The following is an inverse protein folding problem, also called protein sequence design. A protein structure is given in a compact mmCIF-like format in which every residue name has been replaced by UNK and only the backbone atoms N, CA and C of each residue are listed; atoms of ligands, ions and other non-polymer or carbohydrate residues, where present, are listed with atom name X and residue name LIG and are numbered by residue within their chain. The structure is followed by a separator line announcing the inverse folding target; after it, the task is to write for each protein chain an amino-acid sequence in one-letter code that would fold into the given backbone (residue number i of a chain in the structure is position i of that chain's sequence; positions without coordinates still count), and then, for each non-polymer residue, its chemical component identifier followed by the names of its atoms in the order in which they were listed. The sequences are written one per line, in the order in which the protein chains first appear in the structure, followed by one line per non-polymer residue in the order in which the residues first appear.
data_IF_124247634928
#
_entry.id   IF_124247634928
#
_cell.length_a   1.000
_cell.length_b   1.000
_cell.length_c   1.000
_cell.angle_alpha   90.00
_cell.angle_beta   90.00
_cell.angle_gamma   90.00
#
_symmetry.space_group_name_H-M   'P 1'
#
loop_
_entity.id
_entity.type
_entity.pdbx_description
1 polymer ?
#
# COMPACT_ATOMS: atom_id res chain seq x y z
N UNK A 1 6.94 5.65 -62.26
CA UNK A 1 6.90 6.39 -60.98
C UNK A 1 5.48 5.85 -60.54
N UNK A 2 4.60 4.90 -61.04
CA UNK A 2 3.28 4.63 -60.30
C UNK A 2 3.96 3.60 -58.75
N UNK A 3 5.14 3.83 -58.79
CA UNK A 3 5.61 2.29 -57.47
C UNK A 3 5.72 3.02 -56.38
N UNK A 4 6.63 4.25 -56.55
CA UNK A 4 7.51 4.92 -55.62
C UNK A 4 6.27 5.27 -54.21
N UNK A 5 4.95 5.68 -55.29
CA UNK A 5 3.84 6.64 -54.55
C UNK A 5 3.14 5.27 -53.51
N UNK A 6 3.19 4.13 -53.53
CA UNK A 6 2.40 3.45 -52.69
C UNK A 6 3.03 2.89 -51.49
N UNK A 7 4.11 2.83 -51.52
CA UNK A 7 5.39 2.34 -50.18
C UNK A 7 5.10 3.94 -49.31
N UNK A 8 5.27 4.80 -50.16
CA UNK A 8 4.89 5.92 -49.06
C UNK A 8 3.49 6.17 -48.47
N UNK A 9 2.66 5.79 -48.75
CA UNK A 9 1.67 5.81 -48.27
C UNK A 9 1.03 4.70 -47.19
N UNK A 10 1.77 3.46 -47.84
CA UNK A 10 1.92 2.21 -46.92
C UNK A 10 2.59 2.57 -45.48
N UNK A 11 3.88 3.17 -45.70
CA UNK A 11 4.40 3.36 -44.52
C UNK A 11 4.19 4.69 -43.77
N UNK A 12 3.13 5.72 -44.51
CA UNK A 12 2.50 6.80 -43.58
C UNK A 12 1.19 6.01 -43.16
N UNK A 13 0.48 5.29 -43.34
CA UNK A 13 -0.71 4.66 -42.75
C UNK A 13 -0.01 3.69 -41.76
N UNK A 14 1.11 2.79 -41.65
CA UNK A 14 1.61 2.07 -40.42
C UNK A 14 2.15 3.04 -39.17
N UNK A 15 2.67 4.75 -40.35
CA UNK A 15 3.28 5.09 -38.61
C UNK A 15 1.94 5.65 -37.67
N UNK A 16 0.60 6.00 -38.99
CA UNK A 16 -0.61 6.53 -38.33
C UNK A 16 -1.65 5.67 -37.41
N UNK A 17 -1.24 4.36 -37.72
CA UNK A 17 -1.91 3.32 -36.56
C UNK A 17 -1.11 3.69 -35.38
N UNK A 18 0.40 3.42 -35.57
CA UNK A 18 1.17 3.46 -34.42
C UNK A 18 1.06 4.90 -33.16
N UNK A 19 0.71 5.88 -33.85
CA UNK A 19 0.20 7.09 -33.44
C UNK A 19 -0.76 7.29 -32.96
N UNK A 20 -1.96 6.79 -33.30
CA UNK A 20 -3.08 6.18 -32.67
C UNK A 20 -3.29 5.49 -31.82
N UNK A 21 -2.43 4.82 -31.20
CA UNK A 21 -2.69 4.21 -29.90
C UNK A 21 -1.81 4.92 -28.65
N UNK A 22 -0.73 5.94 -29.03
CA UNK A 22 -0.27 6.97 -28.24
C UNK A 22 -1.11 8.21 -28.19
N UNK A 23 -1.92 9.08 -28.98
CA UNK A 23 -2.89 9.56 -28.94
C UNK A 23 -4.19 9.23 -27.81
N UNK A 24 -4.09 8.46 -26.94
CA UNK A 24 -5.28 8.27 -25.91
C UNK A 24 -5.14 9.11 -24.69
N UNK A 25 -3.68 9.59 -24.60
CA UNK A 25 -3.17 9.61 -23.62
C UNK A 25 -2.74 11.07 -23.92
N UNK A 26 -3.72 12.76 -23.89
CA UNK A 26 -3.83 13.61 -23.81
C UNK A 26 -4.94 14.51 -23.23
N UNK A 27 -5.18 14.80 -22.54
CA UNK A 27 -6.07 15.78 -22.26
C UNK A 27 -6.37 15.48 -20.79
N UNK A 28 -5.91 15.84 -19.71
CA UNK A 28 -5.84 15.77 -18.19
C UNK A 28 -5.08 14.83 -17.92
N UNK A 29 -3.77 15.46 -17.10
CA UNK A 29 -3.27 14.74 -16.45
C UNK A 29 -4.26 14.35 -15.26
N UNK A 30 -4.36 13.33 -14.13
CA UNK A 30 -4.81 13.00 -13.37
C UNK A 30 -3.85 13.54 -12.07
N UNK A 31 -4.62 14.33 -11.55
CA UNK A 31 -3.13 15.09 -9.89
C UNK A 31 -4.85 14.67 -8.89
N UNK A 32 -4.25 14.01 -7.72
CA UNK A 32 -5.48 14.21 -6.74
C UNK A 32 -4.68 15.09 -5.63
N UNK A 33 -5.96 15.62 -5.10
CA UNK A 33 -6.08 16.38 -4.35
C UNK A 33 -5.97 16.24 -2.80
N UNK A 34 -4.04 16.31 -2.88
CA UNK A 34 -3.56 15.59 -1.42
C UNK A 34 -3.98 17.16 -0.41
N UNK A 35 -4.30 18.20 -0.80
CA UNK A 35 -4.18 19.05 0.26
C UNK A 35 -3.10 19.56 0.36
N UNK A 36 -2.77 20.92 1.37
CA UNK A 36 -1.35 21.31 2.14
C UNK A 36 -1.13 20.60 3.00
N UNK A 37 -1.86 19.55 3.88
CA UNK A 37 -1.39 18.81 5.04
C UNK A 37 -1.70 19.78 5.81
N UNK A 38 -1.60 18.42 7.56
CA UNK A 38 -1.06 19.67 8.91
C UNK A 38 0.13 18.92 8.98
N UNK A 39 0.60 20.01 10.19
CA UNK A 39 1.30 20.19 10.33
C UNK A 39 1.33 18.74 11.96
N UNK A 40 2.55 17.39 11.34
CA UNK A 40 1.66 16.17 12.57
C UNK A 40 2.00 16.31 13.77
N UNK A 41 1.05 16.40 14.50
CA UNK A 41 1.09 16.52 16.19
C UNK A 41 0.72 15.22 16.60
N UNK A 42 1.86 14.70 17.96
CA UNK A 42 2.16 13.10 17.98
C UNK A 42 2.13 13.50 19.28
N UNK A 43 1.21 12.33 19.24
CA UNK A 43 0.88 11.76 21.24
C UNK A 43 1.47 10.36 21.32
N UNK A 44 2.31 10.02 21.97
CA UNK A 44 3.27 8.79 22.26
C UNK A 44 1.78 7.88 23.41
N UNK A 45 0.99 6.92 22.92
CA UNK A 45 -0.07 6.38 23.58
C UNK A 45 1.04 4.83 25.12
N UNK A 46 2.00 4.49 24.27
CA UNK A 46 1.86 3.33 25.00
C UNK A 46 3.51 3.21 24.46
N UNK A 47 4.45 2.47 24.66
CA UNK A 47 5.72 1.89 24.44
C UNK A 47 5.84 0.06 24.61
N UNK A 48 6.80 -0.40 24.27
CA UNK A 48 6.92 -2.03 24.15
C UNK A 48 8.34 -2.12 23.45
N UNK A 49 9.65 -2.47 24.49
CA UNK A 49 10.86 -2.40 23.94
C UNK A 49 10.85 -3.96 23.37
N UNK A 50 11.36 -4.22 22.51
CA UNK A 50 11.11 -5.39 21.94
C UNK A 50 12.79 -5.65 21.77
N UNK A 51 13.31 -6.53 20.68
CA UNK A 51 14.64 -7.11 20.73
C UNK A 51 15.28 -6.29 19.15
N UNK A 52 16.18 -5.19 19.50
CA UNK A 52 17.01 -4.42 18.97
C UNK A 52 15.73 -3.05 18.39
N UNK A 53 14.73 -3.00 18.88
CA UNK A 53 13.81 -1.35 18.82
C UNK A 53 12.57 -1.60 19.85
N UNK A 54 12.30 0.05 20.05
CA UNK A 54 11.23 0.32 20.49
C UNK A 54 9.79 0.27 19.80
N UNK A 55 8.76 -0.16 19.63
CA UNK A 55 7.62 -0.30 19.44
C UNK A 55 6.47 0.78 19.88
N UNK A 56 6.22 1.62 19.83
CA UNK A 56 5.57 2.93 19.71
C UNK A 56 4.20 2.97 19.53
N UNK A 57 3.01 2.78 19.97
CA UNK A 57 1.62 2.88 19.84
C UNK A 57 1.35 4.90 19.44
N UNK A 58 1.48 5.11 18.57
CA UNK A 58 1.52 6.70 18.66
C UNK A 58 -0.33 7.30 18.58
N UNK A 59 -0.74 8.70 18.57
CA UNK A 59 -1.88 8.76 18.07
C UNK A 59 -1.14 10.40 17.17
N UNK A 60 -1.61 10.68 15.94
CA UNK A 60 -1.55 11.72 15.41
C UNK A 60 -2.42 12.33 14.64
N UNK A 61 -1.79 13.45 13.95
CA UNK A 61 -3.02 14.45 12.94
C UNK A 61 -2.80 13.69 12.18
N UNK A 62 -3.48 13.24 11.08
CA UNK A 62 -3.73 13.65 9.46
C UNK A 62 -4.35 14.42 8.86
N UNK A 63 -5.55 15.18 9.49
CA UNK A 63 -6.13 16.29 8.59
C UNK A 63 -6.31 17.29 10.13
N UNK A 64 -6.73 18.46 10.57
CA UNK A 64 -7.11 19.45 11.22
C UNK A 64 -8.23 19.03 12.36
N UNK A 65 -8.63 18.21 11.96
CA UNK A 65 -9.82 17.81 13.00
C UNK A 65 -10.04 15.83 13.59
N UNK A 66 -9.25 15.42 12.44
CA UNK A 66 -8.68 14.06 12.28
C UNK A 66 -7.38 13.47 12.89
N UNK A 67 -7.10 12.90 13.80
CA UNK A 67 -6.02 11.94 14.62
C UNK A 67 -6.39 10.69 14.20
N UNK A 68 -4.94 9.76 13.86
CA UNK A 68 -5.53 8.33 13.63
C UNK A 68 -4.14 7.49 14.60
N UNK A 69 -4.59 6.76 15.06
CA UNK A 69 -3.60 5.56 15.75
C UNK A 69 -2.62 4.61 14.37
N UNK A 70 -1.65 4.76 14.94
CA UNK A 70 -0.42 3.85 14.16
C UNK A 70 1.07 3.33 15.13
N UNK A 71 1.64 2.30 14.52
CA UNK A 71 2.64 1.74 15.30
C UNK A 71 3.98 2.53 14.44
N UNK A 72 4.34 2.93 15.39
CA UNK A 72 5.99 3.46 15.35
C UNK A 72 7.39 2.58 15.84
N UNK A 73 7.57 2.08 15.00
CA UNK A 73 9.26 1.00 15.55
C UNK A 73 10.19 1.96 15.24
N UNK A 74 11.27 2.03 16.28
CA UNK A 74 12.07 2.80 16.10
C UNK A 74 13.31 1.72 16.74
N UNK A 75 14.28 1.55 15.78
CA UNK A 75 15.69 0.91 16.14
C UNK A 75 16.47 1.34 17.11
N UNK A 76 16.79 0.63 17.92
CA UNK A 76 17.69 1.11 19.34
C UNK A 76 19.24 1.68 18.50
N UNK A 77 19.83 3.14 19.21
CA UNK A 77 20.86 3.99 18.73
C UNK A 77 20.09 5.03 17.87
N UNK A 78 18.63 4.76 17.01
CA UNK A 78 18.00 6.11 16.43
C UNK A 78 18.29 7.85 16.96
N UNK A 79 19.04 8.50 16.59
CA UNK A 79 18.91 9.74 17.23
C UNK A 79 19.43 10.96 16.43
N UNK A 80 19.52 12.19 16.60
CA UNK A 80 19.57 13.59 15.95
C UNK A 80 20.89 12.92 15.10
N UNK A 81 22.17 12.40 15.77
CA UNK A 81 23.58 12.18 15.29
C UNK A 81 23.76 10.69 14.49
N UNK A 82 22.63 9.75 14.48
CA UNK A 82 22.26 8.65 14.50
C UNK A 82 21.05 8.21 13.41
N UNK A 83 20.58 9.18 12.59
CA UNK A 83 19.36 9.23 11.46
C UNK A 83 19.37 8.00 10.76
N UNK A 84 17.62 7.42 10.72
CA UNK A 84 18.07 5.96 9.85
C UNK A 84 17.12 6.11 8.73
N UNK A 85 17.27 5.73 7.46
CA UNK A 85 16.03 5.27 6.74
C UNK A 85 14.88 5.10 7.60
N UNK A 86 13.59 5.12 6.88
CA UNK A 86 13.04 4.51 7.17
C UNK A 86 10.94 4.28 6.36
N UNK A 87 10.46 3.91 6.83
CA UNK A 87 9.81 3.03 5.51
C UNK A 87 7.92 3.29 6.49
N UNK A 88 6.94 3.53 5.30
CA UNK A 88 5.94 3.68 5.40
C UNK A 88 5.58 2.03 5.21
N UNK A 89 4.49 1.63 5.89
CA UNK A 89 3.64 0.46 5.25
C UNK A 89 1.91 0.09 5.49
N UNK A 90 2.14 0.14 4.58
CA UNK A 90 0.21 0.05 3.56
C UNK A 90 -0.05 -1.59 3.73
N UNK A 91 -1.12 -2.22 4.70
CA UNK A 91 -2.02 -3.29 4.63
C UNK A 91 -2.44 -3.10 3.76
N UNK A 92 -3.10 -4.69 3.50
CA UNK A 92 -4.15 -5.28 2.78
C UNK A 92 -5.30 -4.94 3.03
N UNK A 93 -6.55 -5.22 2.31
CA UNK A 93 -7.50 -5.07 2.45
C UNK A 93 -8.05 -6.52 3.19
N UNK A 94 -7.77 -7.58 1.99
CA UNK A 94 -8.03 -8.76 3.05
C UNK A 94 -9.26 -9.76 3.74
N UNK A 95 -10.17 -8.26 3.16
CA UNK A 95 -11.86 -8.75 4.05
C UNK A 95 -11.89 -9.11 5.74
N UNK A 96 -10.82 -7.87 6.16
CA UNK A 96 -10.40 -8.47 7.75
C UNK A 96 -10.28 -6.93 8.03
N UNK A 97 -11.54 -6.24 8.49
CA UNK A 97 -11.35 -5.23 9.07
C UNK A 97 -11.57 -4.76 10.45
N UNK A 98 -11.19 -6.30 11.35
CA UNK A 98 -11.13 -5.61 12.28
C UNK A 98 -9.22 -5.31 12.67
N UNK A 99 -8.76 -5.36 11.82
CA UNK A 99 -7.25 -5.79 11.91
C UNK A 99 -7.25 -4.98 10.83
N UNK A 100 -5.92 -3.83 10.85
CA UNK A 100 -5.48 -2.91 9.46
C UNK A 100 -3.49 -2.77 10.23
N UNK A 101 -3.33 -2.56 10.66
CA UNK A 101 -1.63 -1.91 10.97
C UNK A 101 -1.52 -3.47 11.72
N UNK A 102 -1.99 -4.32 12.32
CA UNK A 102 -1.93 -5.64 13.10
C UNK A 102 -1.44 -6.88 11.67
N UNK A 103 -1.92 -6.54 10.47
CA UNK A 103 -1.21 -7.48 9.91
C UNK A 103 0.12 -7.48 9.15
N UNK A 104 0.54 -6.07 9.94
CA UNK A 104 2.17 -6.02 9.62
C UNK A 104 2.94 -5.95 10.93
N UNK A 105 2.71 -5.79 11.79
CA UNK A 105 3.06 -5.29 12.94
C UNK A 105 2.43 -6.04 14.22
N UNK A 106 3.31 -6.92 15.10
CA UNK A 106 2.96 -7.55 15.90
C UNK A 106 2.26 -6.60 17.00
N UNK A 107 0.56 -7.14 17.47
CA UNK A 107 0.24 -5.99 18.21
C UNK A 107 1.21 -5.94 19.69
N UNK A 108 1.14 -5.17 20.42
CA UNK A 108 1.72 -4.91 21.91
C UNK A 108 0.89 -5.67 22.47
N UNK A 109 1.61 -6.81 23.79
CA UNK A 109 0.94 -7.48 25.02
C UNK A 109 0.54 -9.29 23.69
N UNK A 110 1.13 -9.19 22.65
CA UNK A 110 0.59 -10.21 21.97
C UNK A 110 2.05 -11.63 22.28
N UNK A 111 2.90 -11.38 22.92
CA UNK A 111 3.96 -12.29 23.61
C UNK A 111 3.16 -12.26 25.06
N UNK A 112 1.70 -12.50 25.46
CA UNK A 112 1.06 -12.80 26.61
C UNK A 112 0.97 -14.23 26.62
N UNK A 113 0.73 -15.42 27.46
CA UNK A 113 0.72 -17.07 27.40
C UNK A 113 -0.49 -17.32 26.46
N UNK A 114 -0.50 -18.49 25.63
CA UNK A 114 -1.27 -19.17 24.60
C UNK A 114 -2.68 -18.72 25.67
N UNK A 115 -4.04 -18.10 25.31
CA UNK A 115 -5.11 -18.41 25.76
C UNK A 115 -5.25 -16.86 26.48
N UNK A 116 -4.45 -15.98 27.04
CA UNK A 116 -4.83 -14.77 27.75
C UNK A 116 -4.50 -13.67 26.01
N UNK A 117 -3.84 -13.32 25.17
CA UNK A 117 -3.89 -12.88 24.18
C UNK A 117 -5.64 -12.44 24.34
N UNK A 118 -5.63 -11.24 23.87
CA UNK A 118 -6.70 -11.07 23.26
C UNK A 118 -7.33 -10.89 21.79
N UNK A 119 -8.90 -10.82 20.95
CA UNK A 119 -9.33 -11.14 20.08
C UNK A 119 -8.32 -10.78 18.90
N UNK A 120 -7.62 -9.54 19.15
CA UNK A 120 -7.09 -8.68 17.64
C UNK A 120 -5.83 -9.18 17.46
N UNK A 121 -4.78 -9.85 18.85
CA UNK A 121 -3.42 -10.36 18.68
C UNK A 121 -4.10 -11.93 18.12
N UNK A 122 -4.73 -12.65 18.54
CA UNK A 122 -5.14 -13.85 17.71
C UNK A 122 -5.41 -13.62 16.26
N UNK A 123 -6.56 -12.47 16.21
CA UNK A 123 -6.97 -12.07 14.64
C UNK A 123 -5.66 -12.34 13.96
N UNK A 124 -4.52 -10.80 14.39
CA UNK A 124 -3.72 -10.80 13.70
C UNK A 124 -2.69 -12.12 13.41
N UNK A 125 -2.24 -13.04 14.15
CA UNK A 125 -1.70 -14.04 14.31
C UNK A 125 -2.20 -15.06 13.24
N UNK A 126 -3.34 -15.08 13.19
CA UNK A 126 -4.09 -15.87 12.30
C UNK A 126 -3.75 -15.57 10.18
N UNK A 127 -3.52 -14.23 10.62
CA UNK A 127 -3.72 -13.17 9.32
C UNK A 127 -2.54 -13.78 8.72
N UNK A 128 -1.23 -13.62 10.00
CA UNK A 128 0.21 -13.24 9.56
C UNK A 128 0.62 -14.64 9.47
N UNK A 129 0.12 -15.65 9.93
CA UNK A 129 0.56 -17.18 9.85
C UNK A 129 0.05 -17.23 8.32
N UNK A 130 -1.08 -17.15 7.78
CA UNK A 130 -1.69 -17.39 6.54
C UNK A 130 -0.74 -16.95 5.62
N UNK A 131 -0.74 -15.42 5.66
CA UNK A 131 -0.28 -14.62 4.35
C UNK A 131 1.17 -14.05 4.34
N UNK A 132 1.79 -14.24 5.17
CA UNK A 132 3.39 -13.41 5.70
C UNK A 132 3.96 -14.80 6.19
N UNK A 133 3.79 -16.10 5.82
CA UNK A 133 4.40 -17.49 6.74
C UNK A 133 5.12 -17.06 8.33
N UNK A 134 3.98 -16.47 8.91
CA UNK A 134 4.12 -16.78 10.49
C UNK A 134 5.01 -15.03 10.66
N UNK A 135 5.73 -14.02 10.03
CA UNK A 135 6.22 -13.26 9.86
C UNK A 135 5.75 -11.55 9.86
N UNK A 136 5.85 -10.81 10.52
CA UNK A 136 5.35 -9.40 11.13
C UNK A 136 6.72 -8.74 10.02
N UNK A 137 6.24 -8.41 9.01
CA UNK A 137 7.19 -7.90 8.26
C UNK A 137 7.84 -6.75 8.68
N UNK A 138 6.89 -5.73 9.47
CA UNK A 138 7.26 -4.42 9.78
C UNK A 138 8.29 -4.58 10.98
N UNK A 139 8.11 -5.88 11.66
CA UNK A 139 9.28 -6.47 12.71
C UNK A 139 10.38 -6.09 12.43
N UNK A 140 10.50 -7.03 11.11
CA UNK A 140 11.41 -7.75 11.24
C UNK A 140 12.62 -6.26 10.28
N UNK A 141 11.92 -5.39 9.56
CA UNK A 141 12.62 -4.43 8.96
C UNK A 141 13.03 -3.44 10.28
N UNK A 142 12.23 -3.40 11.55
CA UNK A 142 12.66 -2.48 12.23
C UNK A 142 13.76 -2.81 12.81
N UNK A 143 14.14 -4.20 13.38
CA UNK A 143 15.43 -5.04 13.64
C UNK A 143 16.04 -4.80 12.77
N UNK A 144 16.35 -4.95 11.47
CA UNK A 144 17.34 -4.30 10.41
C UNK A 144 17.55 -2.56 10.30
N UNK A 145 17.07 -2.19 11.36
CA UNK A 145 17.53 -1.02 11.34
C UNK A 145 16.60 0.20 10.93
N UNK A 146 15.47 0.07 10.33
CA UNK A 146 14.69 1.09 9.65
C UNK A 146 13.74 1.66 10.61
N UNK A 147 13.19 2.86 10.74
CA UNK A 147 12.21 3.50 11.54
C UNK A 147 10.93 3.24 10.23
N UNK A 148 10.09 2.71 11.04
CA UNK A 148 8.94 1.82 10.50
C UNK A 148 7.42 2.02 11.08
N UNK A 149 6.83 2.94 10.06
CA UNK A 149 5.36 3.63 10.48
C UNK A 149 4.63 2.79 9.79
N UNK A 150 2.87 2.04 10.26
CA UNK A 150 2.72 1.72 10.49
C UNK A 150 1.19 1.95 10.84
N UNK A 151 -0.02 2.47 9.48
CA UNK A 151 -1.20 2.82 9.74
C UNK A 151 -2.75 1.97 9.01
N UNK A 152 -3.38 2.66 10.09
CA UNK A 152 -4.94 1.73 9.42
C UNK A 152 -5.14 2.67 8.45
N UNK A 153 -5.82 1.77 7.39
CA UNK A 153 -6.87 2.84 6.59
C UNK A 153 -8.25 3.06 6.83
N UNK A 154 -8.54 4.01 6.61
CA UNK A 154 -10.04 3.98 6.64
C UNK A 154 -10.98 2.79 6.83
N UNK A 155 -11.65 2.44 7.52
CA UNK A 155 -13.10 1.27 7.56
C UNK A 155 -11.81 0.07 8.25
N UNK A 156 -10.73 0.25 8.36
CA UNK A 156 -9.58 -0.97 9.33
C UNK A 156 -9.34 -0.74 10.43
N UNK A 157 -8.97 -1.40 11.29
CA UNK A 157 -8.34 -1.58 12.96
C UNK A 157 -9.13 -0.69 13.81
N UNK A 158 -8.58 0.25 14.17
CA UNK A 158 -8.79 1.32 15.34
C UNK A 158 -10.22 2.19 14.59
N UNK A 159 -10.13 2.08 13.24
CA UNK A 159 -10.77 3.13 12.31
C UNK A 159 -12.20 2.36 11.42
N UNK A 160 -11.67 1.10 12.21
CA UNK A 160 -13.12 -0.27 11.69
C UNK A 160 -14.93 0.30 12.46
N UNK A 161 -15.46 -0.52 11.61
CA UNK A 161 -16.96 -0.46 12.61
C UNK A 161 -16.79 -1.10 13.72
N UNK A 162 -18.06 -0.50 14.95
CA UNK A 162 -18.09 -1.49 15.90
C UNK A 162 -18.79 -2.79 15.83
N UNK A 163 -19.28 -3.26 14.32
CA UNK A 163 -19.31 -4.46 13.86
C UNK A 163 -18.21 -4.95 13.62
N UNK A 164 -17.22 -5.10 13.05
CA UNK A 164 -16.09 -5.35 12.75
C UNK A 164 -15.52 -5.78 14.04
N UNK A 165 -15.32 -5.15 15.13
CA UNK A 165 -15.00 -5.37 16.70
C UNK A 165 -15.33 -6.57 16.94
N UNK A 166 -17.09 -6.42 17.17
CA UNK A 166 -18.04 -7.47 17.55
C UNK A 166 -17.91 -8.73 16.94
N UNK A 167 -17.32 -8.95 15.50
CA UNK A 167 -16.93 -9.80 14.67
C UNK A 167 -15.88 -10.62 15.38
N UNK A 168 -14.83 -9.99 15.43
CA UNK A 168 -13.59 -10.46 16.01
C UNK A 168 -13.68 -10.68 17.47
N UNK A 169 -14.25 -10.33 18.13
CA UNK A 169 -14.72 -10.92 19.72
C UNK A 169 -15.67 -12.04 19.55
N UNK A 170 -16.53 -12.27 18.53
CA UNK A 170 -16.82 -13.59 18.27
C UNK A 170 -16.30 -14.99 17.52
N UNK A 171 -15.17 -14.01 17.14
CA UNK A 171 -14.57 -15.28 15.97
C UNK A 171 -13.03 -16.04 16.75
N UNK A 172 -12.77 -14.92 17.61
CA UNK A 172 -11.53 -15.07 18.41
C UNK A 172 -11.58 -15.18 19.55
N UNK A 173 -12.49 -14.38 20.11
CA UNK A 173 -12.55 -14.03 21.66
C UNK A 173 -12.93 -15.53 22.28
N UNK A 174 -12.98 -15.23 24.00
CA UNK A 174 -12.81 -16.17 24.92
C UNK A 174 -13.88 -17.24 24.47
N UNK A 175 -15.23 -16.76 23.54
CA UNK A 175 -16.82 -17.47 24.01
C UNK A 175 -17.09 -17.18 22.29
N UNK A 176 -16.66 -17.94 21.34
CA UNK A 176 -16.93 -17.93 20.37
C UNK A 176 -18.72 -18.04 19.34
N UNK A 177 -18.93 -17.38 19.34
CA UNK A 177 -19.82 -17.91 17.95
C UNK A 177 -20.17 -17.49 16.49
N UNK A 178 -19.91 -18.84 16.35
CA UNK A 178 -19.58 -18.77 14.57
C UNK A 178 -21.07 -18.68 13.68
N UNK A 179 -21.96 -18.64 14.24
CA UNK A 179 -23.56 -18.29 13.67
C UNK A 179 -23.13 -17.06 13.35
N UNK A 180 -23.11 -16.42 14.78
CA UNK A 180 -23.31 -14.29 14.33
C UNK A 180 -22.53 -14.17 14.26
N UNK A 181 -20.92 -14.73 14.08
CA UNK A 181 -19.49 -13.95 13.65
C UNK A 181 -20.32 -14.36 11.92
N UNK A 182 -20.83 -15.15 11.27
CA UNK A 182 -20.85 -15.59 9.92
C UNK A 182 -21.50 -14.21 9.26
N UNK A 183 -22.82 -14.09 9.97
CA UNK A 183 -23.99 -12.59 9.65
C UNK A 183 -23.13 -11.76 10.03
N UNK A 184 -22.47 -11.39 11.07
CA UNK A 184 -21.91 -9.80 11.17
C UNK A 184 -20.28 -9.94 10.06
N UNK A 185 -19.92 -10.66 9.59
CA UNK A 185 -18.89 -10.69 8.27
C UNK A 185 -19.46 -9.96 7.21
N UNK A 186 -20.97 -10.68 6.47
CA UNK A 186 -21.23 -10.40 5.41
C UNK A 186 -21.29 -8.52 5.62
N UNK A 187 -22.00 -8.44 7.02
CA UNK A 187 -22.58 -7.01 7.69
C UNK A 187 -21.43 -6.17 7.13
N UNK A 188 -20.53 -6.17 7.96
CA UNK A 188 -19.17 -5.45 7.53
C UNK A 188 -18.75 -5.35 6.44
N UNK A 189 -18.51 -6.86 5.75
CA UNK A 189 -17.82 -6.69 4.30
C UNK A 189 -19.24 -5.45 3.40
N UNK A 190 -20.23 -5.80 3.42
CA UNK A 190 -21.26 -4.82 2.52
C UNK A 190 -21.36 -3.48 3.33
N UNK A 191 -21.28 -3.14 4.40
CA UNK A 191 -20.85 -1.94 4.94
C UNK A 191 -19.79 -1.29 4.44
N UNK A 192 -19.35 -1.68 3.91
CA UNK A 192 -18.04 -0.52 2.66
C UNK A 192 -18.96 0.44 1.60
N UNK A 193 -19.87 -0.35 1.11
CA UNK A 193 -20.66 0.68 0.37
C UNK A 193 -21.47 2.03 0.96
N UNK A 194 -22.09 1.46 2.30
CA UNK A 194 -22.55 2.85 3.47
C UNK A 194 -21.31 4.06 3.46
N UNK A 195 -19.93 3.26 3.75
CA UNK A 195 -18.48 4.40 3.91
C UNK A 195 -18.88 5.38 2.56
N UNK A 196 -18.29 4.15 1.14
CA UNK A 196 -18.54 4.34 -0.24
C UNK A 196 -19.46 5.76 -0.36
N UNK A 197 -20.97 5.38 0.07
CA UNK A 197 -22.18 6.30 -0.25
C UNK A 197 -22.01 7.75 0.85
N UNK A 198 -21.78 7.78 2.36
CA UNK A 198 -21.54 8.82 2.68
C UNK A 198 -20.35 9.67 2.32
N UNK A 199 -19.17 9.00 1.67
CA UNK A 199 -17.78 10.15 1.18
C UNK A 199 -18.20 10.33 -0.41
N UNK A 200 -19.03 9.78 -0.91
CA UNK A 200 -19.08 10.30 -1.97
C UNK A 200 -20.37 11.50 -1.73
N UNK A 201 -21.05 11.29 -1.21
CA UNK A 201 -22.37 12.24 -0.65
C UNK A 201 -21.91 13.67 -0.41
N UNK A 202 -20.30 13.69 0.29
CA UNK A 202 -19.40 14.51 0.83
C UNK A 202 -18.77 15.09 -0.02
N UNK A 203 -18.61 14.87 -1.50
CA UNK A 203 -17.32 15.08 -3.05
C UNK A 203 -16.21 14.43 -2.15
N UNK A 204 -15.93 13.86 -1.56
CA UNK A 204 -14.61 12.96 -1.03
C UNK A 204 -14.54 11.27 -1.75
N UNK A 205 -13.56 11.23 -2.39
CA UNK A 205 -13.08 10.11 -2.98
C UNK A 205 -12.19 9.00 -2.32
N UNK A 206 -12.81 8.00 -1.60
CA UNK A 206 -12.20 7.01 -0.63
C UNK A 206 -10.73 6.98 -0.82
N UNK A 207 -10.40 6.60 -1.91
CA UNK A 207 -8.39 6.19 -2.51
C UNK A 207 -8.11 7.77 -1.92
N UNK A 208 -8.44 8.81 -2.08
CA UNK A 208 -7.76 10.11 -2.56
C UNK A 208 -7.28 10.24 -1.00
N UNK A 209 -8.94 9.81 -0.44
CA UNK A 209 -8.43 10.32 1.65
C UNK A 209 -7.53 9.07 2.30
N UNK A 210 -7.34 8.34 2.28
CA UNK A 210 -6.53 7.46 2.32
C UNK A 210 -5.21 7.81 1.73
N UNK A 211 -5.01 8.11 0.50
CA UNK A 211 -3.33 8.84 -0.04
C UNK A 211 -3.52 9.88 1.01
N UNK A 212 -3.77 10.92 0.97
CA UNK A 212 -3.98 11.97 2.57
C UNK A 212 -3.51 11.57 3.35
N UNK A 213 -3.73 10.55 4.02
CA UNK A 213 -3.67 10.12 5.57
C UNK A 213 -2.15 9.39 5.44
N UNK A 214 -2.03 9.08 4.18
CA UNK A 214 -0.39 7.83 3.95
C UNK A 214 0.42 9.11 3.80
N UNK A 215 0.27 10.39 2.87
CA UNK A 215 1.30 11.23 2.91
C UNK A 215 1.36 12.23 4.43
N UNK A 216 0.33 12.20 4.77
CA UNK A 216 0.27 12.68 6.66
C UNK A 216 1.15 11.89 7.48
N UNK A 217 1.37 10.23 6.92
CA UNK A 217 2.21 9.56 7.63
C UNK A 217 3.66 9.82 7.07
N UNK A 218 4.15 9.61 5.76
CA UNK A 218 5.23 10.28 5.21
C UNK A 218 5.90 11.62 5.54
N UNK A 219 4.84 12.69 5.70
CA UNK A 219 5.52 13.97 6.38
C UNK A 219 5.91 13.82 8.03
N UNK A 220 5.02 12.86 9.10
CA UNK A 220 5.38 12.63 9.64
C UNK A 220 6.94 12.22 10.38
N UNK A 221 7.49 11.11 9.79
CA UNK A 221 8.40 10.79 9.40
C UNK A 221 9.67 10.99 9.22
N UNK A 222 9.73 11.80 8.20
CA UNK A 222 10.23 13.13 7.23
C UNK A 222 10.48 14.28 8.77
N UNK A 223 9.78 14.60 9.44
CA UNK A 223 9.74 15.64 10.72
C UNK A 223 10.41 14.46 11.96
N UNK A 224 10.67 13.70 12.42
CA UNK A 224 11.05 13.06 13.41
C UNK A 224 12.44 12.95 13.15
N UNK A 225 12.98 13.64 14.47
CA UNK A 225 14.90 14.21 14.31
C UNK A 225 15.76 13.02 14.34
N UNK A 226 15.15 11.13 14.23
CA UNK A 226 15.94 10.59 14.57
C UNK A 226 15.56 9.84 12.88
N UNK A 227 14.97 10.40 12.10
CA UNK A 227 14.77 9.66 10.53
C UNK A 227 15.49 10.97 9.58
N UNK A 228 16.09 9.96 8.72
CA UNK A 228 16.85 11.02 7.45
C UNK A 228 15.45 11.12 6.52
N UNK A 229 15.08 11.84 6.26
CA UNK A 229 13.71 12.34 5.33
C UNK A 229 14.58 12.06 3.71
N UNK A 230 15.78 11.94 3.62
CA UNK A 230 16.39 11.82 1.87
C UNK A 230 15.79 10.40 1.88
N UNK A 231 15.47 9.23 2.82
CA UNK A 231 15.60 8.01 2.81
C UNK A 231 14.32 7.46 3.37
N UNK A 232 13.38 7.90 2.78
CA UNK A 232 12.09 7.31 2.94
C UNK A 232 11.27 6.17 2.10
N UNK A 233 11.05 4.98 2.11
CA UNK A 233 10.53 3.85 1.42
C UNK A 233 9.05 3.98 1.51
N UNK A 234 8.44 3.60 0.71
CA UNK A 234 6.90 3.04 0.84
C UNK A 234 6.75 1.72 0.50
N UNK A 235 6.52 0.71 1.34
CA UNK A 235 5.47 -0.86 1.14
C UNK A 235 4.16 -0.83 1.30
N UNK A 236 3.86 -1.60 0.37
CA UNK A 236 2.27 -2.00 0.37
C UNK A 236 2.18 -3.37 -0.03
N UNK A 237 0.88 -4.08 0.63
CA UNK A 237 0.65 -5.66 -0.47
C UNK A 237 -0.83 -5.68 -0.41
N UNK A 238 -1.14 -5.84 -1.70
CA UNK A 238 -2.47 -6.13 -2.23
C UNK A 238 -3.58 -4.51 -1.94
N UNK A 239 -4.21 -4.39 -1.76
CA UNK A 239 -4.57 -2.88 -1.46
C UNK A 239 -3.74 -1.52 -0.62
N UNK A 240 -2.32 -2.46 -0.22
CA UNK A 240 -2.01 -1.71 0.67
C UNK A 240 -1.05 -1.02 -1.08
N UNK A 241 -0.54 -2.10 -1.53
CA UNK A 241 0.07 -2.13 -2.90
C UNK A 241 -0.61 -0.61 -3.76
N UNK A 242 -1.70 -0.34 -3.89
CA UNK A 242 -2.75 0.28 -4.56
C UNK A 242 -2.18 1.78 -4.05
N UNK A 243 -2.41 1.74 -2.60
CA UNK A 243 -2.15 2.89 -1.88
C UNK A 243 -0.45 3.39 -2.09
N UNK A 244 0.54 2.49 -2.01
CA UNK A 244 1.66 2.43 -1.94
C UNK A 244 2.13 3.10 -3.57
N UNK A 245 1.63 2.48 -4.94
CA UNK A 245 2.02 3.60 -6.14
C UNK A 245 1.60 4.86 -6.46
N UNK A 246 0.54 5.08 -5.56
CA UNK A 246 0.05 6.50 -5.67
C UNK A 246 0.80 6.98 -4.82
N UNK A 247 1.10 6.20 -3.25
CA UNK A 247 1.86 7.34 -2.04
C UNK A 247 3.22 7.76 -3.00
N UNK A 248 3.81 7.06 -3.94
CA UNK A 248 5.03 7.05 -4.45
C UNK A 248 5.08 7.75 -5.57
N UNK A 249 4.34 7.96 -6.38
CA UNK A 249 3.91 9.07 -7.91
C UNK A 249 3.76 9.95 -7.25
N UNK A 250 2.95 10.56 -5.76
CA UNK A 250 2.35 12.07 -5.90
C UNK A 250 3.10 12.37 -4.28
N UNK A 251 3.71 11.71 -3.63
CA UNK A 251 4.34 11.97 -2.55
C UNK A 251 5.97 12.28 -2.40
N UNK A 252 6.56 13.71 -3.07
CA UNK A 252 7.92 13.50 -3.25
C UNK A 252 8.87 13.16 -2.12
N UNK A 253 8.27 13.41 -0.96
CA UNK A 253 9.22 12.60 0.01
C UNK A 253 9.06 11.21 0.11
N UNK A 254 9.06 10.14 -0.75
CA UNK A 254 9.12 8.66 -0.84
C UNK A 254 10.16 8.86 -1.96
N UNK A 255 11.14 8.21 -1.46
CA UNK A 255 12.48 7.83 -2.46
C UNK A 255 12.40 6.57 -3.03
N UNK A 256 11.30 5.99 -3.06
CA UNK A 256 11.27 4.45 -3.49
C UNK A 256 10.31 3.71 -2.75
N UNK A 257 9.68 2.60 -3.68
CA UNK A 257 8.75 1.91 -3.35
C UNK A 257 8.55 0.64 -3.93
N UNK A 258 7.51 -0.31 -3.06
CA UNK A 258 7.81 -1.61 -3.46
C UNK A 258 6.12 -2.19 -2.76
N UNK A 259 5.58 -2.23 -4.26
CA UNK A 259 4.14 -2.88 -4.43
C UNK A 259 3.82 -4.15 -4.58
N UNK A 260 3.44 -4.73 -4.29
CA UNK A 260 3.00 -6.41 -3.96
C UNK A 260 1.76 -6.46 -3.84
N UNK A 261 1.77 -7.32 -4.72
CA UNK A 261 0.10 -8.31 -5.80
C UNK A 261 -1.15 -6.95 -6.13
N UNK A 262 -0.90 -6.09 -6.35
CA UNK A 262 -1.58 -5.39 -6.86
C UNK A 262 -1.20 -4.25 -7.87
N UNK A 263 -1.49 -4.96 -9.37
CA UNK A 263 -1.01 -4.26 -10.44
C UNK A 263 -1.85 -4.94 -11.77
N UNK A 264 -2.60 -4.29 -12.40
CA UNK A 264 -3.17 -4.73 -13.68
C UNK A 264 -3.73 -3.64 -14.46
N UNK A 265 -4.57 -4.25 -15.55
CA UNK A 265 -5.20 -3.48 -16.56
C UNK A 265 -6.57 -2.71 -15.62
N UNK A 266 -6.92 -1.34 -16.50
CA UNK A 266 -8.85 -1.65 -16.50
C UNK A 266 -9.76 -2.67 -17.22
N UNK A 267 -9.26 -2.84 -18.07
CA UNK A 267 -9.99 -4.25 -18.68
C UNK A 267 -9.90 -5.37 -17.60
N UNK A 268 -8.87 -5.66 -17.10
CA UNK A 268 -8.30 -6.79 -15.89
C UNK A 268 -9.43 -6.74 -14.70
N UNK A 269 -9.61 -5.44 -14.32
CA UNK A 269 -10.40 -5.16 -13.17
C UNK A 269 -11.49 -4.40 -12.95
N UNK A 270 -12.46 -5.36 -13.95
CA UNK A 270 -14.05 -5.24 -13.78
C UNK A 270 -14.12 -5.65 -12.41
N UNK A 271 -14.13 -4.96 -11.78
CA UNK A 271 -15.22 -5.33 -9.69
C UNK A 271 -16.40 -4.14 -9.50
N UNK A 272 -17.51 -4.97 -9.40
CA UNK A 272 -18.36 -4.47 -8.93
C UNK A 272 -18.62 -4.78 -7.39
N UNK A 273 -17.26 -5.69 -6.89
CA UNK A 273 -17.61 -6.02 -5.30
C UNK A 273 -17.12 -4.67 -4.61
N UNK A 274 -17.79 -5.01 -3.43
CA UNK A 274 -17.49 -3.88 -2.05
C UNK A 274 -15.99 -3.31 -1.64
N UNK A 275 -14.83 -4.17 -2.42
CA UNK A 275 -13.62 -4.48 -2.22
C UNK A 275 -12.74 -3.57 -2.84
N UNK A 276 -13.48 -2.93 -4.43
CA UNK A 276 -13.04 -2.41 -4.87
C UNK A 276 -13.43 -0.82 -4.75
N UNK A 277 -14.21 -0.68 -3.94
CA UNK A 277 -14.57 0.55 -3.26
C UNK A 277 -13.89 1.56 -2.84
N UNK A 278 -12.59 1.00 -2.28
CA UNK A 278 -11.81 1.47 -1.21
C UNK A 278 -10.90 2.31 -1.90
N UNK A 279 -10.43 1.46 -3.27
CA UNK A 279 -9.46 1.76 -3.75
C UNK A 279 -10.12 2.37 -5.43
N UNK A 280 -11.39 3.02 -5.35
CA UNK A 280 -11.84 3.67 -6.86
C UNK A 280 -12.05 4.61 -6.63
N UNK A 281 -11.00 5.22 -7.51
CA UNK A 281 -10.51 6.50 -8.66
C UNK A 281 -11.04 6.83 -9.53
N UNK A 282 -12.43 7.44 -9.73
CA UNK A 282 -13.49 7.12 -10.99
C UNK A 282 -12.67 8.71 -11.74
N UNK A 283 -11.81 9.93 -12.00
CA UNK A 283 -11.64 10.61 -12.28
C UNK A 283 -10.32 10.00 -13.31
N UNK A 284 -9.19 9.07 -12.61
CA UNK A 284 -8.47 8.89 -12.34
C UNK A 284 -8.60 7.64 -13.77
N UNK A 285 -9.63 6.42 -13.56
CA UNK A 285 -10.05 5.59 -14.29
C UNK A 285 -10.53 5.82 -15.52
N UNK A 286 -11.09 7.17 -15.99
CA UNK A 286 -11.63 8.27 -16.61
C UNK A 286 -10.52 8.23 -17.94
N UNK A 287 -8.91 9.02 -17.38
CA UNK A 287 -8.09 9.16 -17.98
C UNK A 287 -7.23 8.32 -18.32
N UNK A 288 -6.47 7.39 -17.94
CA UNK A 288 -5.25 6.11 -17.64
C UNK A 288 -5.69 4.95 -17.11
N UNK A 289 -5.30 4.17 -17.70
CA UNK A 289 -5.07 2.33 -17.07
C UNK A 289 -4.04 2.43 -15.95
N UNK A 290 -4.17 1.51 -14.95
CA UNK A 290 -3.47 1.28 -14.22
C UNK A 290 -2.11 1.65 -14.41
N UNK A 291 -1.12 0.76 -15.46
CA UNK A 291 0.16 0.77 -15.90
C UNK A 291 0.50 2.30 -16.26
N UNK A 292 -0.22 3.35 -16.48
CA UNK A 292 0.22 4.65 -17.01
C UNK A 292 0.68 5.18 -15.98
N UNK A 293 0.56 4.91 -14.77
CA UNK A 293 0.84 5.69 -13.69
C UNK A 293 2.49 5.92 -13.18
N UNK A 294 3.26 4.81 -14.33
CA UNK A 294 4.39 4.92 -14.31
C UNK A 294 5.08 6.07 -14.92
N UNK A 295 4.23 7.07 -15.70
CA UNK A 295 4.22 8.63 -16.13
C UNK A 295 4.80 9.23 -14.97
N UNK A 296 3.64 9.43 -13.75
CA UNK A 296 4.28 9.65 -12.08
C UNK A 296 5.35 9.19 -11.74
N UNK A 297 5.81 8.30 -11.75
CA UNK A 297 6.46 7.41 -10.97
C UNK A 297 7.84 7.30 -11.61
N UNK A 298 8.39 7.26 -12.63
CA UNK A 298 9.74 7.10 -13.30
C UNK A 298 10.30 8.88 -12.93
N UNK A 299 11.44 8.64 -12.63
CA UNK A 299 12.48 7.68 -12.79
C UNK A 299 12.70 6.97 -11.18
N UNK A 300 11.73 7.24 -10.34
CA UNK A 300 11.50 6.88 -8.50
C UNK A 300 12.28 5.41 -9.27
N UNK A 301 12.48 4.91 -8.21
CA UNK A 301 13.21 3.15 -7.66
C UNK A 301 11.76 2.73 -7.49
N UNK A 302 10.92 1.85 -8.31
CA UNK A 302 10.22 0.63 -8.30
C UNK A 302 10.66 -0.39 -7.93
N UNK A 303 9.47 -1.23 -7.09
CA UNK A 303 9.68 -3.04 -7.04
C UNK A 303 7.79 -3.32 -7.32
N UNK A 304 7.67 -3.33 -8.06
CA UNK A 304 6.03 -4.19 -8.49
C UNK A 304 6.57 -5.66 -8.96
N UNK A 305 5.94 -6.65 -7.72
CA UNK A 305 5.93 -7.96 -7.65
C UNK A 305 4.29 -8.57 -7.38
N UNK A 306 4.01 -9.38 -8.72
CA UNK A 306 2.96 -10.17 -8.40
C UNK A 306 3.32 -11.51 -8.58
N UNK A 307 2.35 -12.27 -7.93
CA UNK A 307 2.29 -14.00 -7.48
C UNK A 307 1.51 -14.58 -9.38
N UNK A 308 2.43 -14.99 -9.73
CA UNK A 308 2.12 -15.76 -11.09
C UNK A 308 0.96 -16.78 -11.52
N UNK A 309 0.61 -17.01 -9.76
CA UNK A 309 -0.95 -17.50 -10.14
C UNK A 309 -1.56 -17.29 -9.20
N UNK A 310 -1.60 -15.81 -9.13
CA UNK A 310 -2.69 -15.23 -8.34
C UNK A 310 -3.90 -14.64 -9.08
N UNK A 311 -5.03 -15.02 -8.12
CA UNK A 311 -6.65 -15.63 -8.87
C UNK A 311 -7.44 -14.36 -8.79
N UNK A 312 -6.48 -12.91 -8.42
CA UNK A 312 -7.12 -12.05 -8.15
C UNK A 312 -6.76 -10.50 -9.61
N UNK A 313 -5.39 -11.23 -9.77
CA UNK A 313 -5.10 -10.57 -10.64
C UNK A 313 -4.45 -11.55 -11.66
N UNK A 314 -5.31 -11.57 -13.09
CA UNK A 314 -5.18 -12.49 -13.77
C UNK A 314 -3.37 -11.75 -14.56
N UNK A 315 -2.33 -13.32 -14.74
CA UNK A 315 -1.15 -12.67 -15.43
C UNK A 315 -1.03 -12.06 -16.62
N UNK A 316 -1.58 -12.05 -17.66
CA UNK A 316 -1.73 -11.88 -18.77
C UNK A 316 -1.96 -10.20 -18.69
N UNK A 317 -2.74 -9.63 -17.68
CA UNK A 317 -3.09 -8.29 -17.24
C UNK A 317 -2.49 -7.42 -16.89
N UNK A 318 -1.44 -8.40 -15.81
CA UNK A 318 -0.40 -7.78 -14.93
C UNK A 318 0.48 -7.49 -15.84
N UNK A 319 1.01 -8.51 -16.64
CA UNK A 319 1.96 -8.23 -18.09
C UNK A 319 1.87 -7.24 -18.49
N UNK A 320 0.47 -6.70 -18.90
CA UNK A 320 0.45 -5.54 -19.91
C UNK A 320 0.83 -3.91 -19.15
N UNK A 321 0.14 -4.27 -18.01
CA UNK A 321 0.45 -2.97 -16.77
C UNK A 321 1.79 -2.95 -16.55
N UNK A 322 2.77 -4.24 -16.30
CA UNK A 322 4.33 -4.11 -16.29
C UNK A 322 5.05 -3.04 -17.84
N UNK A 323 4.19 -4.31 -19.08
CA UNK A 323 5.11 -3.21 -19.99
C UNK A 323 4.33 -1.64 -20.30
N UNK A 324 3.59 -1.63 -19.63
CA UNK A 324 3.26 0.30 -19.65
C UNK A 324 4.05 0.68 -19.24
N UNK A 325 4.32 0.20 -17.57
CA UNK A 325 5.36 0.88 -16.78
C UNK A 325 6.61 0.50 -17.14
N UNK A 326 7.26 -0.38 -17.84
CA UNK A 326 8.48 -0.26 -18.84
C UNK A 326 8.62 0.95 -19.42
N UNK A 327 7.81 0.78 -20.26
CA UNK A 327 7.57 2.26 -21.18
C UNK A 327 7.54 3.32 -20.87
N UNK A 328 7.35 3.89 -19.20
CA UNK A 328 7.00 4.89 -19.17
C UNK A 328 9.02 5.32 -18.37
N UNK A 329 9.07 4.33 -17.78
CA UNK A 329 10.80 3.93 -16.85
C UNK A 329 11.91 4.24 -18.68
N UNK A 330 11.64 4.11 -19.44
CA UNK A 330 12.41 3.38 -20.89
C UNK A 330 12.51 4.91 -21.43
N UNK A 331 11.28 5.92 -21.10
CA UNK A 331 11.52 7.22 -22.12
C UNK A 331 11.68 7.93 -20.91
N UNK A 332 11.74 7.87 -19.42
CA UNK A 332 13.02 8.60 -18.92
C UNK A 332 14.18 8.35 -18.89
N UNK A 333 14.14 7.63 -19.50
CA UNK A 333 16.09 6.98 -19.62
C UNK A 333 16.49 6.15 -18.15
N UNK A 334 15.35 5.60 -17.75
CA UNK A 334 15.86 4.94 -16.39
C UNK A 334 15.57 3.68 -16.07
N UNK A 335 16.54 2.59 -15.43
CA UNK A 335 16.70 1.16 -15.00
C UNK A 335 16.01 0.92 -13.73
N UNK A 336 15.66 2.06 -13.32
CA UNK A 336 15.16 1.64 -11.60
C UNK A 336 13.84 1.20 -11.86
N UNK A 337 13.27 0.60 -12.45
CA UNK A 337 11.82 -0.14 -12.28
C UNK A 337 12.58 -2.30 -11.99
N UNK A 338 11.98 -2.47 -11.39
CA UNK A 338 11.80 -4.07 -11.23
C UNK A 338 10.01 -4.15 -10.93
N UNK A 339 9.59 -5.23 -11.86
CA UNK A 339 8.49 -5.26 -12.42
C UNK A 339 8.43 -6.64 -12.87
N UNK A 340 7.86 -7.66 -11.94
CA UNK A 340 8.27 -9.33 -11.88
C UNK A 340 7.55 -10.38 -11.31
N UNK A 341 7.10 -11.37 -12.08
CA UNK A 341 6.76 -12.44 -11.46
C UNK A 341 7.38 -13.17 -10.08
N UNK A 342 6.20 -13.58 -9.17
CA UNK A 342 7.45 -14.37 -8.10
C UNK A 342 6.52 -15.43 -8.20
N UNK A 343 6.91 -17.25 -8.31
CA UNK A 343 5.99 -18.16 -8.04
C UNK A 343 5.34 -18.26 -7.01
N UNK A 344 4.12 -18.45 -7.32
CA UNK A 344 2.85 -18.16 -6.24
C UNK A 344 1.83 -17.92 -6.20
N UNK A 345 1.25 -17.25 -5.50
CA UNK A 345 -0.30 -16.42 -5.55
C UNK A 345 -0.44 -15.44 -5.10
N UNK A 346 -1.38 -15.09 -4.22
CA UNK A 346 -1.78 -13.71 -3.54
C UNK A 346 -0.97 -13.99 -2.35
N UNK A 347 0.28 -13.80 -2.11
CA UNK A 347 0.87 -13.89 -0.65
C UNK A 347 2.04 -13.20 -0.67
N UNK A 348 2.25 -12.80 0.96
CA UNK A 348 3.88 -11.95 1.05
C UNK A 348 4.32 -13.23 1.93
N UNK A 349 4.95 -14.02 0.94
CA UNK A 349 5.58 -15.25 1.73
C UNK A 349 7.20 -14.81 2.11
N UNK A 350 7.94 -15.31 2.92
CA UNK A 350 9.28 -15.02 3.01
C UNK A 350 10.30 -14.80 1.95
N UNK A 351 9.93 -15.57 0.97
CA UNK A 351 10.90 -15.16 -0.34
C UNK A 351 10.62 -13.89 -0.88
N UNK A 352 9.48 -13.34 -0.95
CA UNK A 352 8.87 -11.96 -1.65
C UNK A 352 9.29 -11.19 -0.37
N UNK A 353 9.43 -11.45 0.89
CA UNK A 353 9.78 -10.45 2.04
C UNK A 353 11.40 -10.20 1.65
N UNK A 354 12.37 -11.53 1.49
CA UNK A 354 13.83 -11.16 1.31
C UNK A 354 13.96 -10.34 0.01
N UNK A 355 13.41 -10.40 -0.97
CA UNK A 355 13.16 -9.50 -2.14
C UNK A 355 12.74 -7.86 -2.01
N UNK A 356 11.45 -7.93 -0.97
CA UNK A 356 11.41 -6.15 -0.50
C UNK A 356 12.64 -5.72 0.36
N UNK A 357 13.29 -6.39 1.28
CA UNK A 357 14.43 -6.01 2.32
C UNK A 357 15.41 -5.74 1.15
N UNK A 358 15.98 -6.73 0.64
CA UNK A 358 16.95 -6.55 -0.51
C UNK A 358 16.69 -5.29 -1.16
N UNK A 359 15.60 -5.18 -1.71
CA UNK A 359 15.58 -3.58 -2.34
C UNK A 359 15.77 -2.22 -1.72
N UNK A 360 14.67 -2.53 -0.50
CA UNK A 360 14.84 -1.70 0.67
C UNK A 360 16.73 -1.18 0.57
N UNK A 361 17.40 -2.04 1.12
CA UNK A 361 18.88 -2.01 1.65
C UNK A 361 19.40 -1.95 0.64
N UNK A 362 19.39 -1.98 -0.66
CA UNK A 362 19.73 -1.41 -2.01
C UNK A 362 19.50 0.35 -2.27
N UNK A 363 18.37 1.09 -2.04
CA UNK A 363 17.91 1.79 -2.34
C UNK A 363 17.52 2.84 -1.21
N UNK A 364 18.03 2.14 0.28
CA UNK A 364 17.90 3.03 1.69
C UNK A 364 19.48 3.40 2.37
N UNK A 365 19.79 2.27 2.15
CA UNK A 365 21.05 1.82 3.07
C UNK A 365 22.17 2.63 2.14
N UNK A 366 23.37 3.40 2.79
CA UNK A 366 24.33 3.27 1.97
C UNK A 366 24.87 2.69 1.44
N UNK A 367 25.61 2.76 0.11
CA UNK A 367 26.28 1.65 -0.08
C UNK A 367 28.11 1.41 0.55
N UNK A 368 28.30 0.79 1.18
CA UNK A 368 30.05 0.58 1.66
C UNK A 368 30.31 0.45 0.50
#
# INVERSE_FOLDING_TARGET
MLFRNIIISAVILLLSSISASAARVGEGDYVPEIGKGVRPEVQVLEKEQRDGYECRMIEFSVEAQERIKAYLLVPDGASRRNRKPAIVMLHDHGARFDIGKEKLVRPMGAMLPLGEEDHIARSSRQWVDKNFDGVWLADSLASLGYVVLVTDALYWGDRSSAQAQRWSELTYGATPDRKMAKTLKTQVYEGQRDVFADLQSKGVIWAEKMLRDDVASVKLLAALPYVDSARIGAFGFSMGAHRCWLLSAFCQEVRCGAALSWMTTLEGYEGNNASDLSMRIQPMRECMDFGDIGRYLAPKPMLFLNGETDHLFPKDKVQKAFDLLRLYYNEAGSDALVAEFFPGGHHCGKDVQALIVSFFNDELLDKE
#
